data_IF_734656770513
#
_entry.id   IF_734656770513
#
_cell.length_a   1.000
_cell.length_b   1.000
_cell.length_c   1.000
_cell.angle_alpha   90.00
_cell.angle_beta   90.00
_cell.angle_gamma   90.00
#
_symmetry.space_group_name_H-M   'P 1'
#
loop_
_entity.id
_entity.type
_entity.pdbx_description
1 polymer ?
#
# COMPACT_ATOMS: atom_id res chain seq x y z
N UNK A 1 5.01 5.97 31.10
CA UNK A 1 6.81 6.17 30.80
C UNK A 1 7.09 5.85 29.70
N UNK A 2 6.73 4.89 28.68
CA UNK A 2 7.55 5.00 27.18
C UNK A 2 7.29 6.27 26.68
N UNK A 3 6.34 7.30 26.68
CA UNK A 3 6.24 8.54 25.71
C UNK A 3 7.49 9.36 25.93
N UNK A 4 8.18 9.15 27.43
CA UNK A 4 9.04 10.25 27.38
C UNK A 4 10.21 9.76 26.92
N UNK A 5 10.52 8.64 26.70
CA UNK A 5 11.91 8.44 26.15
C UNK A 5 12.02 8.59 24.83
N UNK A 6 10.74 9.01 23.62
CA UNK A 6 11.08 9.64 22.66
C UNK A 6 11.33 11.16 22.75
N UNK A 7 11.26 11.76 23.36
CA UNK A 7 11.69 13.05 24.02
C UNK A 7 13.03 13.47 23.74
N UNK A 8 13.96 12.38 23.69
CA UNK A 8 15.71 12.45 23.64
C UNK A 8 16.28 13.42 22.13
N UNK A 9 16.05 14.54 22.66
CA UNK A 9 16.80 15.34 22.25
C UNK A 9 16.97 15.35 20.86
N UNK A 10 17.12 16.68 20.13
CA UNK A 10 17.24 16.92 19.21
C UNK A 10 18.81 16.74 18.27
N UNK A 11 19.33 16.08 17.67
CA UNK A 11 20.80 15.56 17.25
C UNK A 11 21.78 14.65 18.09
N UNK A 12 21.47 13.62 18.86
CA UNK A 12 21.95 12.04 19.15
C UNK A 12 21.35 10.87 19.17
N UNK A 13 21.40 10.07 18.33
CA UNK A 13 21.15 8.92 18.33
C UNK A 13 20.98 8.21 19.59
N UNK A 14 20.14 7.93 20.10
CA UNK A 14 20.13 7.09 21.57
C UNK A 14 20.83 5.79 21.79
N UNK A 15 21.54 5.34 22.70
CA UNK A 15 21.97 3.93 22.93
C UNK A 15 21.18 2.94 22.21
N UNK A 16 20.00 2.99 22.01
CA UNK A 16 19.26 1.72 21.17
C UNK A 16 19.61 1.94 19.72
N UNK A 17 19.34 3.22 19.30
CA UNK A 17 19.94 3.44 17.64
C UNK A 17 21.35 2.61 17.20
N UNK A 18 22.11 3.37 18.35
CA UNK A 18 23.39 2.82 17.69
C UNK A 18 23.90 1.47 17.29
N UNK A 19 23.22 0.65 18.53
CA UNK A 19 23.15 -0.85 18.65
C UNK A 19 22.35 -1.18 17.52
N UNK A 20 21.10 -0.87 17.28
CA UNK A 20 20.64 -1.51 15.86
C UNK A 20 20.82 -1.30 14.28
N UNK A 21 22.21 -0.21 14.22
CA UNK A 21 22.65 0.01 13.30
C UNK A 21 23.71 -1.34 13.14
N UNK A 22 24.56 -1.34 14.28
CA UNK A 22 25.48 -2.20 14.60
C UNK A 22 24.95 -3.87 13.97
N UNK A 23 23.98 -4.13 14.65
CA UNK A 23 23.41 -5.19 14.69
C UNK A 23 22.50 -5.65 12.99
N UNK A 24 22.34 -3.89 12.58
CA UNK A 24 22.16 -4.35 10.87
C UNK A 24 23.41 -4.05 10.45
N UNK A 25 24.17 -3.66 10.34
CA UNK A 25 25.50 -3.75 9.48
C UNK A 25 26.48 -5.45 9.55
N UNK A 26 25.98 -6.34 10.99
CA UNK A 26 26.64 -7.41 10.89
C UNK A 26 25.21 -8.60 10.08
N UNK A 27 24.43 -7.49 10.29
CA UNK A 27 23.17 -8.59 9.78
C UNK A 27 23.22 -8.54 8.33
N UNK A 28 23.74 -7.38 7.86
CA UNK A 28 23.93 -7.27 6.35
C UNK A 28 25.22 -8.12 5.90
N UNK A 29 26.28 -8.22 6.83
CA UNK A 29 27.40 -9.26 6.51
C UNK A 29 27.01 -10.65 5.96
N UNK A 30 25.84 -11.30 6.90
CA UNK A 30 25.55 -12.41 7.37
C UNK A 30 24.82 -12.88 5.99
N UNK A 31 23.95 -12.17 5.63
CA UNK A 31 22.81 -12.16 4.88
C UNK A 31 23.55 -12.19 3.34
N UNK A 32 24.49 -11.43 2.85
CA UNK A 32 25.66 -11.81 1.99
C UNK A 32 26.00 -12.63 1.87
N UNK A 33 26.46 -13.89 2.77
CA UNK A 33 26.73 -15.12 2.86
C UNK A 33 26.40 -15.99 2.65
N UNK A 34 25.04 -15.82 3.39
CA UNK A 34 23.98 -16.57 3.38
C UNK A 34 23.12 -17.01 2.24
N UNK A 35 23.18 -15.61 1.33
CA UNK A 35 23.05 -15.98 -0.32
C UNK A 35 24.14 -16.11 -1.23
N UNK A 36 25.35 -16.10 -0.94
CA UNK A 36 26.33 -16.42 -1.30
C UNK A 36 26.35 -18.19 -1.58
N UNK A 37 25.88 -18.91 -0.48
CA UNK A 37 25.93 -20.05 -0.51
C UNK A 37 24.33 -20.86 -1.17
N UNK A 38 24.79 -21.86 -2.12
CA UNK A 38 23.47 -22.25 -2.55
C UNK A 38 22.87 -23.14 -1.83
N UNK A 39 23.24 -23.61 -0.53
CA UNK A 39 22.39 -24.26 0.24
C UNK A 39 21.33 -23.05 1.08
N UNK A 40 22.35 -22.36 1.40
CA UNK A 40 22.08 -20.92 2.93
C UNK A 40 20.73 -20.63 2.14
N UNK A 41 20.76 -20.06 1.06
CA UNK A 41 19.84 -19.29 0.02
C UNK A 41 18.54 -19.68 -0.25
N UNK A 42 18.70 -21.19 -0.09
CA UNK A 42 17.20 -21.91 -0.34
C UNK A 42 16.28 -22.19 1.30
N UNK A 43 16.85 -21.10 2.55
CA UNK A 43 16.40 -21.34 3.89
C UNK A 43 15.76 -20.08 4.15
N UNK A 44 14.44 -20.30 4.59
CA UNK A 44 13.55 -19.04 5.00
C UNK A 44 13.92 -18.60 5.96
N UNK A 45 14.95 -18.87 6.88
CA UNK A 45 15.95 -17.95 7.75
C UNK A 45 16.71 -16.21 7.03
N UNK A 46 16.99 -17.17 5.80
CA UNK A 46 17.59 -16.08 4.21
C UNK A 46 16.51 -15.12 4.07
N UNK A 47 15.29 -15.46 3.42
CA UNK A 47 14.41 -14.76 2.92
C UNK A 47 13.98 -13.73 4.16
N UNK A 48 13.71 -14.31 5.08
CA UNK A 48 13.35 -13.64 6.50
C UNK A 48 14.24 -12.61 6.96
N UNK A 49 15.37 -13.03 7.22
CA UNK A 49 16.52 -11.62 7.15
C UNK A 49 16.63 -10.49 6.08
N UNK A 50 16.64 -11.17 5.31
CA UNK A 50 16.39 -9.83 3.80
C UNK A 50 14.85 -9.09 3.71
N UNK A 51 13.96 -9.72 4.18
CA UNK A 51 12.67 -8.85 5.09
C UNK A 51 12.54 -7.92 5.74
N UNK A 52 13.87 -8.36 6.98
CA UNK A 52 13.83 -8.27 8.39
C UNK A 52 15.08 -6.39 8.14
N UNK A 53 16.12 -7.01 6.85
CA UNK A 53 16.56 -5.78 6.66
C UNK A 53 15.67 -4.27 6.17
N UNK A 54 14.83 -4.89 5.10
CA UNK A 54 13.71 -4.02 4.49
C UNK A 54 12.98 -2.90 5.33
N UNK A 55 12.54 -4.39 6.44
CA UNK A 55 11.57 -3.48 7.96
C UNK A 55 12.39 -2.54 8.79
N UNK A 56 14.00 -2.97 9.01
CA UNK A 56 14.86 -1.65 9.53
C UNK A 56 15.04 -0.33 8.59
N UNK A 57 14.98 -0.77 7.52
CA UNK A 57 14.88 0.84 6.17
C UNK A 57 13.86 1.40 6.65
N UNK A 58 12.76 0.72 6.72
CA UNK A 58 11.17 1.24 7.03
C UNK A 58 10.86 2.28 8.23
N UNK A 59 11.97 1.63 9.07
CA UNK A 59 11.83 2.40 10.25
C UNK A 59 13.26 3.79 10.16
N UNK A 60 14.02 3.47 9.77
CA UNK A 60 15.47 4.41 9.68
C UNK A 60 15.47 5.44 8.90
N UNK A 61 15.15 4.95 7.68
CA UNK A 61 15.75 5.89 6.10
C UNK A 61 14.36 6.95 6.49
N UNK A 62 14.65 7.89 5.92
CA UNK A 62 13.72 9.01 6.18
C UNK A 62 13.50 9.94 4.40
N UNK A 63 14.72 9.77 3.99
CA UNK A 63 15.06 10.81 2.65
C UNK A 63 15.05 9.59 1.61
N UNK A 64 15.05 8.42 1.78
CA UNK A 64 15.02 7.58 0.68
C UNK A 64 14.19 6.04 0.67
N UNK A 65 13.70 5.72 -0.61
CA UNK A 65 13.47 4.56 -0.51
C UNK A 65 14.39 3.29 -1.51
N UNK A 66 14.88 3.62 -1.76
CA UNK A 66 16.19 3.06 -2.83
C UNK A 66 16.44 1.97 -1.92
N UNK A 67 17.17 1.91 -0.65
CA UNK A 67 17.52 0.41 -0.17
C UNK A 67 16.65 -0.35 0.49
N UNK A 68 15.16 0.15 0.69
CA UNK A 68 14.29 -0.73 1.22
C UNK A 68 13.65 -1.36 -0.25
N UNK A 69 13.63 -0.62 -1.34
CA UNK A 69 13.17 -1.41 -2.41
C UNK A 69 14.20 -2.51 -2.90
N UNK A 70 15.70 -2.18 -2.68
CA UNK A 70 16.68 -2.91 -3.08
C UNK A 70 16.36 -4.16 -2.37
N UNK A 71 16.16 -4.15 -1.07
CA UNK A 71 16.11 -5.43 0.04
C UNK A 71 14.45 -6.37 -0.59
N UNK A 72 14.08 -5.34 -0.84
CA UNK A 72 12.17 -6.06 -1.72
C UNK A 72 12.64 -6.87 -2.99
N UNK A 73 13.75 -6.36 -3.44
CA UNK A 73 13.89 -6.43 -4.92
C UNK A 73 14.89 -8.28 -4.71
N UNK A 74 16.11 -7.68 -3.70
CA UNK A 74 16.46 -9.00 -3.41
C UNK A 74 15.66 -10.18 -2.97
N UNK A 75 14.71 -9.98 -2.18
CA UNK A 75 13.78 -10.84 -1.57
C UNK A 75 12.92 -11.77 -2.99
N UNK A 76 12.30 -10.70 -3.33
CA UNK A 76 11.79 -11.07 -4.94
C UNK A 76 12.62 -12.39 -5.81
N UNK A 77 14.23 -11.76 -5.92
CA UNK A 77 15.25 -12.87 -6.42
C UNK A 77 15.30 -14.08 -5.93
N UNK A 78 15.60 -14.47 -4.21
CA UNK A 78 15.48 -14.87 -3.50
C UNK A 78 14.38 -16.04 -3.80
N UNK A 79 13.02 -15.69 -3.33
CA UNK A 79 11.54 -16.38 -4.26
C UNK A 79 11.99 -17.07 -5.30
N UNK A 80 12.39 -16.49 -6.36
CA UNK A 80 12.27 -16.79 -7.74
C UNK A 80 13.46 -18.01 -7.81
N UNK A 81 14.82 -18.04 -7.23
CA UNK A 81 15.37 -19.16 -6.80
C UNK A 81 14.93 -20.33 -6.43
N UNK A 82 14.33 -20.09 -5.32
CA UNK A 82 13.45 -21.45 -4.32
C UNK A 82 12.43 -21.97 -5.04
N UNK A 83 12.01 -21.35 -6.28
CA UNK A 83 10.62 -21.68 -7.26
C UNK A 83 9.45 -21.95 -6.14
N UNK A 84 9.05 -23.17 -6.02
CA UNK A 84 7.77 -23.69 -5.44
C UNK A 84 8.22 -24.08 -3.87
N UNK A 85 9.56 -24.24 -3.69
CA UNK A 85 9.68 -24.63 -2.04
C UNK A 85 9.71 -23.51 -1.06
N UNK A 86 9.57 -22.14 -1.98
CA UNK A 86 8.54 -21.06 -1.04
C UNK A 86 7.00 -21.40 -0.34
N UNK A 87 6.96 -22.38 -1.25
CA UNK A 87 5.11 -22.64 -1.01
C UNK A 87 4.61 -23.92 0.14
N UNK A 88 6.38 -24.67 0.54
CA UNK A 88 5.79 -25.87 1.38
C UNK A 88 6.04 -25.34 2.62
N UNK A 89 6.28 -24.44 3.15
CA UNK A 89 5.94 -24.14 4.89
C UNK A 89 5.17 -22.86 4.63
N UNK A 90 4.97 -22.93 6.13
CA UNK A 90 3.70 -21.79 6.75
C UNK A 90 4.52 -20.50 6.42
N UNK A 91 5.18 -20.40 6.49
CA UNK A 91 6.58 -19.02 7.14
C UNK A 91 6.92 -19.13 5.73
N UNK A 92 7.18 -19.87 4.73
CA UNK A 92 7.68 -19.51 3.52
C UNK A 92 6.35 -19.07 2.28
N UNK A 93 5.11 -19.60 2.73
CA UNK A 93 3.85 -18.85 2.08
C UNK A 93 3.79 -17.40 2.43
N UNK A 94 4.37 -17.41 3.77
CA UNK A 94 3.63 -15.52 4.46
C UNK A 94 4.62 -14.50 3.48
N UNK A 95 5.98 -14.94 3.71
CA UNK A 95 7.23 -14.43 3.36
C UNK A 95 6.52 -14.38 2.30
N UNK A 96 6.76 -15.36 0.88
CA UNK A 96 5.84 -15.03 -0.29
C UNK A 96 5.19 -14.16 -0.45
N UNK A 97 4.09 -13.97 -0.20
CA UNK A 97 2.99 -12.93 0.15
C UNK A 97 3.05 -11.49 0.53
N UNK A 98 4.01 -11.50 1.58
CA UNK A 98 4.44 -10.14 1.64
C UNK A 98 5.25 -9.41 0.88
N UNK A 99 6.40 -10.36 0.48
CA UNK A 99 7.35 -9.91 -0.93
C UNK A 99 6.33 -9.17 -1.96
N UNK A 100 5.31 -10.22 -2.82
CA UNK A 100 4.76 -9.99 -3.37
C UNK A 100 3.41 -8.44 -3.27
N UNK A 101 2.83 -8.70 -1.95
CA UNK A 101 2.34 -7.20 -1.85
C UNK A 101 2.80 -6.19 -1.53
N UNK A 102 4.15 -6.35 -1.40
CA UNK A 102 4.98 -4.81 -0.93
C UNK A 102 5.45 -4.41 -2.49
N UNK A 103 6.00 -5.45 -3.48
CA UNK A 103 6.16 -5.44 -4.98
C UNK A 103 4.91 -4.51 -5.62
N UNK A 104 3.88 -4.97 -5.61
CA UNK A 104 2.39 -4.41 -5.96
C UNK A 104 2.30 -2.71 -5.18
N UNK A 105 2.76 -2.81 -4.18
CA UNK A 105 2.39 -1.26 -3.66
C UNK A 105 3.60 -0.29 -3.90
N UNK A 106 4.24 -0.74 -4.30
CA UNK A 106 5.48 0.11 -4.77
C UNK A 106 5.27 0.34 -6.47
N UNK A 107 4.80 -0.74 -6.93
CA UNK A 107 4.27 -0.23 -8.27
C UNK A 107 3.40 0.46 -8.27
N UNK A 108 2.62 -0.08 -7.96
CA UNK A 108 1.02 1.78 -7.71
C UNK A 108 1.74 2.62 -7.25
N UNK A 109 2.35 2.74 -6.35
CA UNK A 109 2.80 4.37 -5.90
C UNK A 109 3.55 4.80 -6.84
N UNK A 110 4.80 4.13 -7.25
CA UNK A 110 5.82 5.16 -8.16
C UNK A 110 5.73 4.81 -9.73
N UNK A 111 4.69 4.05 -10.31
CA UNK A 111 4.55 3.53 -11.61
C UNK A 111 5.38 3.07 -12.43
N UNK A 112 6.73 2.51 -11.57
CA UNK A 112 8.18 2.20 -12.08
C UNK A 112 8.29 0.99 -12.27
N UNK A 113 8.83 1.27 -13.92
CA UNK A 113 8.92 -0.06 -14.41
C UNK A 113 10.01 -1.21 -14.04
N UNK A 114 10.29 -0.26 -12.92
CA UNK A 114 11.53 -1.18 -11.93
C UNK A 114 10.89 -2.75 -11.26
N UNK A 115 9.70 -2.47 -11.13
CA UNK A 115 8.96 -3.79 -10.47
C UNK A 115 8.15 -4.84 -11.53
N UNK A 116 8.18 -4.30 -13.02
CA UNK A 116 7.57 -5.00 -13.69
C UNK A 116 8.41 -6.00 -14.15
N UNK A 117 9.67 -6.24 -13.88
CA UNK A 117 10.59 -7.53 -14.05
C UNK A 117 10.08 -8.60 -12.94
N UNK A 118 9.11 -8.44 -11.99
CA UNK A 118 9.16 -8.97 -11.15
C UNK A 118 6.97 -9.61 -11.31
N UNK A 119 6.76 -9.63 -12.45
CA UNK A 119 5.43 -9.87 -12.59
C UNK A 119 5.40 -11.50 -12.29
N UNK A 120 5.80 -11.79 -12.58
CA UNK A 120 6.10 -13.85 -12.29
C UNK A 120 5.63 -13.89 -10.79
N UNK A 121 5.57 -12.66 -10.05
CA UNK A 121 5.22 -13.22 -8.19
C UNK A 121 3.19 -12.71 -8.70
N UNK A 122 2.20 -12.61 -9.34
CA UNK A 122 1.64 -12.12 -10.10
C UNK A 122 0.61 -13.42 -10.78
N UNK A 123 1.67 -14.21 -10.87
CA UNK A 123 1.21 -15.70 -11.37
C UNK A 123 0.82 -16.98 -10.59
N UNK A 124 1.19 -16.75 -9.24
CA UNK A 124 0.96 -18.09 -8.20
C UNK A 124 -0.49 -17.38 -7.29
N UNK A 125 -1.20 -18.60 -7.38
CA UNK A 125 -2.63 -18.40 -6.45
C UNK A 125 -2.16 -17.77 -4.79
N UNK A 126 -3.01 -17.26 -4.47
CA UNK A 126 -3.31 -16.84 -3.76
C UNK A 126 -3.70 -17.94 -2.32
N UNK A 127 -2.37 -18.31 -1.13
CA UNK A 127 -2.59 -19.06 -0.14
C UNK A 127 -3.32 -18.80 0.69
N UNK A 128 -3.81 -17.60 0.49
CA UNK A 128 -4.54 -16.80 2.02
C UNK A 128 -5.90 -17.73 1.65
N UNK A 129 -6.65 -17.85 3.16
CA UNK A 129 -7.97 -18.58 3.22
C UNK A 129 -8.99 -17.36 3.18
N UNK A 130 -8.71 -15.71 3.49
CA UNK A 130 -9.94 -15.16 4.29
C UNK A 130 -8.64 -13.62 2.92
N UNK A 131 -9.93 -13.02 2.69
CA UNK A 131 -9.53 -12.04 1.46
C UNK A 131 -9.44 -12.49 0.37
N UNK A 132 -9.36 -13.32 0.06
CA UNK A 132 -8.78 -14.63 -1.20
C UNK A 132 -9.27 -13.54 -2.56
N UNK A 133 -10.66 -13.53 -3.01
CA UNK A 133 -11.24 -12.77 -4.28
C UNK A 133 -10.77 -11.28 -4.17
N UNK A 134 -10.33 -10.41 -3.22
CA UNK A 134 -9.72 -8.95 -3.09
C UNK A 134 -8.24 -8.88 -3.83
N UNK A 135 -8.16 -9.95 -3.07
CA UNK A 135 -6.16 -10.18 -3.14
C UNK A 135 -6.04 -10.87 -5.00
N UNK A 136 -6.89 -11.70 -5.41
CA UNK A 136 -7.03 -12.00 -7.00
C UNK A 136 -7.15 -10.66 -7.91
N UNK A 137 -7.97 -9.98 -7.38
CA UNK A 137 -8.41 -8.69 -8.36
C UNK A 137 -7.55 -7.70 -8.05
N UNK A 138 -6.89 -7.69 -6.83
CA UNK A 138 -5.86 -6.82 -6.72
C UNK A 138 -4.63 -7.00 -7.88
N UNK A 139 -4.46 -8.37 -7.37
CA UNK A 139 -3.28 -8.93 -8.59
C UNK A 139 -3.26 -9.18 -9.88
N UNK A 140 -4.52 -9.32 -10.24
CA UNK A 140 -5.21 -9.31 -11.66
C UNK A 140 -5.38 -7.88 -12.04
N UNK A 141 -5.59 -6.75 -11.17
CA UNK A 141 -5.51 -5.03 -11.67
C UNK A 141 -3.78 -4.82 -12.28
N UNK A 142 -3.04 -5.29 -11.02
CA UNK A 142 -1.61 -4.75 -11.07
C UNK A 142 -0.90 -5.49 -12.06
N UNK A 143 -1.58 -6.32 -12.70
CA UNK A 143 -1.12 -7.09 -14.35
C UNK A 143 -1.56 -6.65 -15.31
N UNK A 144 -3.08 -6.09 -15.59
CA UNK A 144 -3.75 -5.17 -16.41
C UNK A 144 -2.86 -3.83 -16.40
N UNK A 145 -2.59 -3.10 -15.31
CA UNK A 145 -1.64 -1.83 -15.34
C UNK A 145 -0.31 -1.85 -15.79
N UNK A 146 0.25 -2.89 -15.52
CA UNK A 146 1.77 -3.48 -16.14
C UNK A 146 1.31 -3.40 -18.06
N UNK A 147 0.65 -4.18 -17.93
CA UNK A 147 0.64 -4.56 -19.47
C UNK A 147 0.05 -2.62 -20.38
N UNK A 148 -0.45 -2.27 -19.76
CA UNK A 148 -1.07 -0.84 -20.16
C UNK A 148 -0.06 -0.02 -19.94
N UNK A 149 1.13 0.28 -18.99
CA UNK A 149 2.35 0.97 -18.94
C UNK A 149 2.97 0.30 -20.09
N UNK A 150 3.55 -0.74 -19.91
CA UNK A 150 3.90 -1.38 -21.59
C UNK A 150 3.95 -0.87 -22.72
N UNK A 151 2.66 -1.25 -22.71
CA UNK A 151 1.73 -0.88 -24.16
C UNK A 151 2.23 0.97 -24.57
N UNK A 152 1.77 1.98 -22.82
CA UNK A 152 1.71 3.32 -23.11
C UNK A 152 3.35 3.40 -23.60
N UNK A 153 4.20 2.63 -22.92
CA UNK A 153 6.28 3.31 -23.24
C UNK A 153 6.36 2.56 -24.38
N UNK A 154 5.83 1.46 -25.26
CA UNK A 154 6.68 0.79 -26.67
C UNK A 154 5.54 1.71 -27.72
N UNK A 155 4.11 2.00 -28.01
CA UNK A 155 3.55 3.37 -28.62
C UNK A 155 2.82 4.22 -28.35
N UNK A 156 4.50 4.52 -28.34
CA UNK A 156 4.39 6.53 -28.58
C UNK A 156 3.26 6.86 -30.01
N UNK A 157 3.47 6.61 -30.80
CA UNK A 157 2.77 6.36 -32.20
C UNK A 157 1.59 5.34 -32.21
N UNK A 158 0.55 5.50 -32.10
CA UNK A 158 -0.63 4.37 -32.24
C UNK A 158 -0.74 3.75 -33.30
N UNK A 159 -0.40 2.77 -33.53
CA UNK A 159 -0.46 1.93 -34.72
C UNK A 159 -1.96 1.15 -34.58
N UNK A 160 -2.29 0.31 -35.58
CA UNK A 160 -3.68 -0.19 -35.26
C UNK A 160 -3.92 -0.98 -34.18
N UNK A 161 -2.57 -2.46 -34.37
CA UNK A 161 -2.14 -3.38 -33.56
C UNK A 161 -2.57 -2.74 -32.28
N UNK A 162 -1.82 -1.68 -31.74
CA UNK A 162 -1.51 -1.04 -30.41
C UNK A 162 -2.74 -0.38 -29.91
N UNK A 163 -3.91 0.31 -30.78
CA UNK A 163 -5.29 0.86 -30.51
C UNK A 163 -5.82 -0.71 -30.26
N UNK A 164 -5.77 -1.63 -30.84
CA UNK A 164 -6.67 -3.24 -30.54
C UNK A 164 -6.46 -3.70 -29.27
N UNK A 165 -5.04 -3.41 -29.09
CA UNK A 165 -4.61 -4.36 -27.87
C UNK A 165 -5.00 -3.70 -26.47
N UNK A 166 -4.69 -1.92 -26.71
CA UNK A 166 -5.22 -1.20 -25.71
C UNK A 166 -6.88 -0.56 -25.57
N UNK A 167 -8.05 -1.23 -26.61
CA UNK A 167 -8.86 -1.40 -26.32
C UNK A 167 -9.59 -2.50 -25.86
N UNK A 168 -8.93 -3.83 -25.65
CA UNK A 168 -8.85 -4.92 -24.92
C UNK A 168 -8.71 -5.04 -23.72
N UNK A 169 -7.55 -3.93 -23.57
CA UNK A 169 -7.29 -4.48 -21.55
C UNK A 169 -8.33 -2.85 -21.01
N UNK A 170 -8.45 -2.18 -21.73
CA UNK A 170 -9.63 -0.90 -21.06
C UNK A 170 -10.94 -1.66 -20.66
N UNK A 171 -11.67 -2.52 -21.79
CA UNK A 171 -12.38 -3.32 -21.66
C UNK A 171 -12.21 -4.45 -20.08
N UNK A 172 -11.23 -4.88 -20.22
CA UNK A 172 -10.87 -5.84 -19.23
C UNK A 172 -10.70 -4.82 -17.96
N UNK A 173 -10.43 -3.55 -18.07
CA UNK A 173 -10.51 -2.91 -16.76
C UNK A 173 -11.52 -2.11 -16.03
N UNK A 174 -12.79 -2.28 -17.16
CA UNK A 174 -14.25 -1.97 -16.99
C UNK A 174 -14.71 -3.00 -16.10
N UNK A 175 -14.28 -4.16 -16.56
CA UNK A 175 -15.04 -5.57 -16.17
C UNK A 175 -14.48 -5.61 -14.73
N UNK A 176 -13.22 -5.28 -14.16
CA UNK A 176 -13.17 -5.32 -12.94
C UNK A 176 -13.26 -4.21 -12.17
N UNK A 177 -13.72 -3.19 -13.16
CA UNK A 177 -14.37 -1.89 -12.02
C UNK A 177 -15.49 -2.31 -11.70
N UNK A 178 -16.42 -2.90 -12.78
CA UNK A 178 -17.83 -3.25 -12.31
C UNK A 178 -17.85 -4.54 -11.47
N UNK A 179 -16.95 -5.51 -11.37
CA UNK A 179 -16.57 -6.41 -10.10
C UNK A 179 -16.36 -5.64 -8.56
N UNK A 180 -15.54 -4.08 -8.89
CA UNK A 180 -15.41 -3.47 -7.28
C UNK A 180 -16.44 -2.89 -6.82
N UNK A 181 -17.34 -2.52 -8.00
CA UNK A 181 -18.80 -2.06 -7.52
C UNK A 181 -19.49 -2.75 -6.77
N UNK A 182 -19.91 -4.35 -7.75
CA UNK A 182 -20.54 -5.05 -7.00
C UNK A 182 -20.28 -5.39 -5.18
N UNK A 183 -18.96 -4.94 -5.07
CA UNK A 183 -18.14 -5.37 -3.42
C UNK A 183 -19.10 -4.45 -2.92
N UNK A 184 -19.03 -3.18 -3.15
CA UNK A 184 -20.10 -2.17 -1.90
C UNK A 184 -21.79 -2.16 -2.09
N UNK A 185 -22.24 -3.10 -2.84
CA UNK A 185 -24.10 -3.63 -2.96
C UNK A 185 -23.72 -5.18 -2.07
N UNK A 186 -22.52 -5.54 -1.43
CA UNK A 186 -22.57 -6.60 -1.45
C UNK A 186 -23.07 -7.46 -0.13
N UNK A 187 -24.09 -8.13 0.08
CA UNK A 187 -24.65 -8.41 1.51
C UNK A 187 -24.13 -8.85 2.53
N UNK A 188 -23.06 -9.68 2.12
CA UNK A 188 -21.74 -9.99 3.13
C UNK A 188 -21.35 -8.73 4.09
N UNK A 189 -21.47 -8.79 5.61
CA UNK A 189 -21.34 -8.06 6.47
C UNK A 189 -19.80 -7.69 6.82
N UNK A 190 -18.73 -8.12 5.97
CA UNK A 190 -17.59 -7.87 5.76
C UNK A 190 -17.32 -6.72 4.84
N UNK A 191 -18.21 -6.15 3.95
CA UNK A 191 -18.05 -5.39 3.11
C UNK A 191 -18.71 -4.52 3.69
N UNK A 192 -19.90 -4.54 5.06
CA UNK A 192 -20.43 -2.91 5.04
C UNK A 192 -19.33 -2.50 5.81
N UNK A 193 -18.97 -0.88 5.93
CA UNK A 193 -18.16 0.50 6.64
C UNK A 193 -19.61 0.65 7.14
N UNK A 194 -18.95 1.25 7.96
CA UNK A 194 -20.03 1.43 9.37
C UNK A 194 -19.44 3.22 9.92
N UNK A 195 -20.06 4.13 10.00
CA UNK A 195 -19.67 5.33 10.94
C UNK A 195 -20.01 5.51 11.73
N UNK A 196 -19.13 5.63 12.58
CA UNK A 196 -18.76 6.15 14.12
C UNK A 196 -18.67 7.14 14.89
N UNK A 197 -18.43 8.38 13.98
CA UNK A 197 -19.09 9.64 14.26
C UNK A 197 -18.97 10.32 12.92
N UNK A 198 -19.70 11.62 13.16
CA UNK A 198 -19.35 12.42 11.90
C UNK A 198 -18.85 13.85 12.34
N UNK A 199 -17.74 14.09 11.90
CA UNK A 199 -17.15 15.73 12.38
C UNK A 199 -17.51 16.73 11.06
N UNK A 200 -18.61 17.63 11.73
CA UNK A 200 -19.00 18.52 10.91
C UNK A 200 -18.02 19.71 10.73
N UNK A 201 -16.72 20.37 11.44
CA UNK A 201 -16.09 21.00 10.49
C UNK A 201 -14.53 20.80 11.16
N UNK A 202 -13.55 21.25 10.18
CA UNK A 202 -12.37 21.18 11.48
C UNK A 202 -11.62 23.01 10.26
N UNK A 203 -10.80 23.05 11.14
CA UNK A 203 -9.99 24.77 10.61
C UNK A 203 -8.78 24.10 9.89
N UNK A 204 -7.92 24.71 8.99
CA UNK A 204 -6.76 24.36 8.35
C UNK A 204 -6.11 24.19 9.10
N UNK A 205 -5.95 25.11 10.40
CA UNK A 205 -4.70 24.31 11.50
C UNK A 205 -4.73 23.28 11.93
N UNK A 206 -6.55 22.92 12.38
CA UNK A 206 -6.30 21.53 13.20
C UNK A 206 -5.85 20.65 11.96
N UNK A 207 -5.83 20.70 10.89
CA UNK A 207 -6.49 19.27 9.98
C UNK A 207 -4.69 18.91 10.14
N UNK A 208 -3.24 19.49 10.83
CA UNK A 208 -2.36 19.19 10.50
C UNK A 208 -1.79 18.20 11.51
N UNK A 209 -3.06 18.32 13.39
CA UNK A 209 -2.47 17.80 14.22
C UNK A 209 -3.92 16.58 14.55
N UNK A 210 -4.88 17.17 14.44
CA UNK A 210 -5.86 16.40 14.58
C UNK A 210 -6.41 14.67 13.97
N UNK A 211 -6.92 13.83 14.68
CA UNK A 211 -6.76 12.25 14.51
C UNK A 211 -8.00 11.83 12.98
N UNK A 212 -8.58 13.11 13.31
CA UNK A 212 -9.50 12.81 11.85
C UNK A 212 -10.01 14.29 11.17
N UNK A 213 -10.79 13.87 9.89
CA UNK A 213 -11.21 14.63 8.77
C UNK A 213 -12.02 15.11 9.11
N UNK A 214 -12.75 16.48 8.56
CA UNK A 214 -14.34 16.81 8.65
C UNK A 214 -15.32 15.29 7.33
N UNK A 215 -16.31 15.24 8.08
CA UNK A 215 -17.01 14.04 7.38
C UNK A 215 -17.16 13.07 8.39
N UNK A 216 -17.33 11.98 7.42
CA UNK A 216 -17.96 10.46 8.23
C UNK A 216 -16.97 9.77 8.69
N UNK A 217 -16.37 9.34 9.92
CA UNK A 217 -15.21 8.45 10.69
C UNK A 217 -15.34 7.17 10.13
N UNK A 218 -14.82 6.26 9.51
CA UNK A 218 -15.02 5.28 9.78
C UNK A 218 -14.90 3.69 11.03
N UNK A 219 -15.43 3.03 11.51
CA UNK A 219 -15.29 2.18 12.23
C UNK A 219 -15.01 0.41 11.65
N UNK A 220 -14.10 -0.25 11.83
CA UNK A 220 -14.11 -1.60 11.62
C UNK A 220 -14.29 -2.67 12.82
N UNK A 221 -14.20 -3.92 12.98
CA UNK A 221 -14.39 -4.76 13.98
C UNK A 221 -13.02 -5.08 14.47
N UNK A 222 -11.95 -5.33 13.47
CA UNK A 222 -10.52 -5.47 13.41
C UNK A 222 -9.55 -4.86 12.53
N UNK A 223 -7.89 -4.92 12.77
CA UNK A 223 -7.84 -5.11 12.06
C UNK A 223 -7.97 -5.10 10.13
N UNK A 224 -7.60 -6.73 10.25
CA UNK A 224 -7.70 -7.18 9.08
C UNK A 224 -8.93 -6.81 8.35
N UNK A 225 -9.90 -6.61 8.84
CA UNK A 225 -11.46 -6.22 8.16
C UNK A 225 -10.95 -4.62 7.48
N UNK A 226 -10.04 -3.96 8.63
CA UNK A 226 -9.93 -2.45 7.94
C UNK A 226 -8.56 -2.11 6.95
N UNK A 227 -7.88 -3.53 6.60
CA UNK A 227 -6.63 -3.46 6.26
C UNK A 227 -7.49 -3.99 4.61
N UNK A 228 -8.86 -4.83 4.90
CA UNK A 228 -9.70 -5.04 3.08
C UNK A 228 -9.91 -4.24 2.76
N UNK A 229 -10.67 -3.08 3.33
CA UNK A 229 -11.27 -2.06 2.77
C UNK A 229 -10.39 -1.09 2.65
N UNK A 230 -9.17 -0.29 3.22
CA UNK A 230 -8.69 0.91 2.87
C UNK A 230 -7.73 0.31 1.45
N UNK A 231 -7.24 -0.98 1.28
CA UNK A 231 -6.66 -1.63 0.23
C UNK A 231 -7.12 -1.53 -1.04
N UNK A 232 -8.63 -2.15 -0.79
CA UNK A 232 -9.68 -1.65 -1.97
C UNK A 232 -9.67 -0.65 -2.26
N UNK A 233 -9.63 0.15 -1.45
CA UNK A 233 -10.23 1.99 -2.13
C UNK A 233 -8.93 1.82 -2.72
N UNK A 234 -7.36 2.11 -2.41
CA UNK A 234 -6.38 2.10 -2.90
C UNK A 234 -6.70 1.66 -4.56
N UNK A 235 -7.07 0.32 -4.86
CA UNK A 235 -6.82 -0.54 -5.73
C UNK A 235 -7.44 -0.36 -6.43
N UNK A 236 -9.14 0.07 -6.19
CA UNK A 236 -10.13 0.54 -7.01
C UNK A 236 -9.39 1.71 -7.41
N UNK A 237 -9.00 3.12 -6.30
CA UNK A 237 -8.34 4.24 -6.98
C UNK A 237 -7.42 4.25 -8.24
N UNK A 238 -6.40 3.77 -8.13
CA UNK A 238 -5.67 3.23 -9.09
C UNK A 238 -6.00 2.29 -10.40
N UNK A 239 -7.17 1.76 -10.23
CA UNK A 239 -7.86 1.10 -11.22
C UNK A 239 -8.23 2.15 -12.24
N UNK A 240 -9.08 3.20 -11.68
CA UNK A 240 -9.98 4.06 -12.08
C UNK A 240 -8.90 5.42 -12.84
N UNK A 241 -7.70 5.48 -11.94
CA UNK A 241 -6.58 6.10 -12.77
C UNK A 241 -6.17 5.49 -14.05
N UNK A 242 -5.75 4.27 -13.84
CA UNK A 242 -5.74 3.70 -15.21
C UNK A 242 -6.35 3.23 -16.20
N UNK A 243 -7.80 3.54 -15.88
CA UNK A 243 -8.74 3.58 -17.04
C UNK A 243 -8.94 4.38 -17.70
N UNK A 244 -8.31 5.50 -17.19
CA UNK A 244 -8.39 7.08 -17.73
C UNK A 244 -7.43 7.39 -18.59
N UNK A 245 -6.35 6.81 -18.47
CA UNK A 245 -4.94 6.80 -18.42
C UNK A 245 -5.31 6.22 -20.27
N UNK A 246 -5.69 5.11 -20.26
CA UNK A 246 -5.95 4.17 -21.26
C UNK A 246 -7.03 5.05 -22.17
N UNK A 247 -8.17 5.95 -21.87
CA UNK A 247 -9.10 6.26 -22.87
C UNK A 247 -8.15 7.88 -23.09
N UNK A 248 -7.10 8.55 -22.27
CA UNK A 248 -6.55 9.49 -23.22
C UNK A 248 -5.86 8.77 -24.00
N UNK A 249 -4.96 7.85 -23.71
CA UNK A 249 -3.98 7.10 -24.76
C UNK A 249 -4.93 6.75 -26.45
N UNK A 250 -5.82 6.11 -26.17
CA UNK A 250 -6.97 6.04 -27.43
C UNK A 250 -7.13 7.36 -27.97
N UNK A 251 -7.58 8.24 -26.94
CA UNK A 251 -7.86 9.88 -27.40
C UNK A 251 -6.70 10.25 -28.17
N UNK A 252 -5.14 10.77 -27.72
CA UNK A 252 -4.78 10.77 -28.43
C UNK A 252 -4.20 10.44 -29.92
N UNK A 253 -5.06 9.02 -30.06
CA UNK A 253 -4.50 8.33 -31.16
C UNK A 253 -5.64 8.57 -32.71
N UNK A 254 -6.84 9.62 -31.73
CA UNK A 254 -7.64 10.21 -32.59
C UNK A 254 -8.49 9.27 -32.61
N UNK A 255 -8.91 8.15 -31.70
CA UNK A 255 -9.95 7.07 -31.09
C UNK A 255 -10.73 7.38 -29.99
N UNK A 256 -11.15 8.65 -30.09
CA UNK A 256 -11.76 9.06 -28.67
C UNK A 256 -13.19 8.94 -28.58
N UNK A 257 -13.93 8.05 -29.35
CA UNK A 257 -15.20 7.12 -29.49
C UNK A 257 -14.96 5.92 -29.17
N UNK A 258 -13.78 5.02 -28.77
CA UNK A 258 -13.39 3.87 -28.26
C UNK A 258 -13.21 4.23 -27.29
N UNK A 259 -12.69 4.92 -26.61
CA UNK A 259 -12.35 5.26 -25.10
C UNK A 259 -13.88 5.88 -24.34
N UNK A 260 -15.10 6.29 -25.04
CA UNK A 260 -15.69 7.18 -24.36
C UNK A 260 -17.02 6.03 -23.67
N UNK A 261 -17.17 4.57 -23.63
CA UNK A 261 -17.92 4.08 -22.72
C UNK A 261 -17.77 4.20 -21.40
N UNK A 262 -17.41 4.98 -20.59
CA UNK A 262 -17.77 6.07 -19.58
C UNK A 262 -17.30 7.04 -19.74
N UNK A 263 -18.20 7.75 -18.99
CA UNK A 263 -18.21 9.16 -18.72
C UNK A 263 -16.86 10.13 -17.50
N UNK A 264 -16.22 10.18 -18.00
CA UNK A 264 -15.04 10.83 -17.32
C UNK A 264 -15.79 11.45 -16.37
N UNK A 265 -16.86 12.21 -15.88
CA UNK A 265 -17.32 12.30 -14.85
C UNK A 265 -17.69 11.51 -13.94
N UNK A 266 -17.83 10.16 -14.13
CA UNK A 266 -17.99 9.51 -13.50
C UNK A 266 -17.49 8.57 -13.02
N UNK A 267 -16.16 8.51 -13.96
CA UNK A 267 -14.67 7.98 -13.38
C UNK A 267 -14.41 8.82 -12.58
N UNK A 268 -14.20 10.33 -12.58
CA UNK A 268 -13.88 11.32 -11.22
C UNK A 268 -14.70 11.58 -10.31
N UNK A 269 -15.51 10.96 -10.06
CA UNK A 269 -16.68 11.14 -8.87
C UNK A 269 -16.35 10.34 -8.07
N UNK A 270 -16.03 8.65 -9.20
CA UNK A 270 -15.83 7.89 -8.17
C UNK A 270 -13.88 7.30 -7.91
N UNK A 271 -13.29 8.33 -8.30
CA UNK A 271 -11.80 8.41 -7.94
C UNK A 271 -11.80 9.69 -6.24
N UNK A 272 -12.73 10.22 -6.72
CA UNK A 272 -12.73 11.04 -5.53
C UNK A 272 -13.44 10.33 -4.32
N UNK A 273 -14.74 9.39 -4.54
CA UNK A 273 -14.94 8.56 -3.59
C UNK A 273 -14.11 7.74 -2.86
N UNK A 274 -13.07 6.87 -3.80
CA UNK A 274 -12.08 6.44 -3.12
C UNK A 274 -11.31 7.53 -2.13
N UNK A 275 -10.95 8.48 -2.74
CA UNK A 275 -10.00 8.78 -1.90
C UNK A 275 -10.52 9.90 -0.91
N UNK A 276 -12.24 10.31 -0.47
CA UNK A 276 -12.80 10.15 0.38
C UNK A 276 -12.86 8.86 1.56
N UNK A 277 -12.86 7.53 0.82
CA UNK A 277 -13.02 6.51 1.33
C UNK A 277 -11.93 6.11 3.11
N UNK A 278 -10.78 6.48 1.77
CA UNK A 278 -9.32 6.39 2.50
C UNK A 278 -9.09 7.59 3.49
N UNK A 279 -9.72 8.52 3.36
CA UNK A 279 -9.30 9.66 4.28
C UNK A 279 -10.04 9.23 5.53
N UNK A 280 -11.79 9.11 5.34
CA UNK A 280 -12.42 8.54 6.84
C UNK A 280 -12.09 7.25 7.64
N UNK A 281 -11.12 6.40 6.33
CA UNK A 281 -11.04 4.92 7.54
C UNK A 281 -9.02 5.24 7.94
N UNK A 282 -8.53 6.44 7.40
CA UNK A 282 -7.10 6.58 8.21
C UNK A 282 -7.08 6.42 9.45
N UNK A 283 -7.79 7.21 10.44
CA UNK A 283 -8.34 7.48 11.63
C UNK A 283 -7.92 6.43 12.53
N UNK A 284 -8.73 4.94 11.96
CA UNK A 284 -8.80 3.77 12.96
C UNK A 284 -7.16 3.69 12.70
N UNK A 285 -6.39 3.57 12.07
CA UNK A 285 -4.84 3.21 12.10
C UNK A 285 -4.09 4.45 12.69
N UNK A 286 -4.24 5.38 12.99
CA UNK A 286 -3.64 6.46 13.31
C UNK A 286 -3.95 7.09 14.74
N UNK A 287 -4.38 6.58 15.45
CA UNK A 287 -5.23 6.15 17.18
C UNK A 287 -6.40 5.92 17.66
N UNK A 288 -7.20 6.10 16.06
CA UNK A 288 -8.75 6.18 16.58
C UNK A 288 -9.58 4.39 17.09
N UNK A 289 -10.01 5.01 18.55
CA UNK A 289 -10.74 3.45 18.99
C UNK A 289 -12.39 3.32 19.32
N UNK A 290 -13.05 4.86 18.77
CA UNK A 290 -14.17 5.04 19.16
C UNK A 290 -14.47 5.05 20.92
N UNK A 291 -15.48 5.91 20.86
CA UNK A 291 -16.16 5.38 22.28
C UNK A 291 -16.33 3.85 22.54
N UNK A 292 -15.68 3.39 22.74
CA UNK A 292 -16.23 2.13 23.11
C UNK A 292 -15.71 0.76 22.25
N UNK A 293 -14.73 0.58 21.27
CA UNK A 293 -14.70 -0.25 20.76
C UNK A 293 -12.64 -0.65 21.31
N UNK A 294 -12.91 -1.92 22.39
CA UNK A 294 -11.90 -2.75 22.86
C UNK A 294 -10.91 -3.41 22.25
N UNK A 295 -11.47 -3.66 21.05
CA UNK A 295 -11.33 -4.96 20.44
C UNK A 295 -10.26 -4.68 18.88
N UNK A 296 -9.55 -3.97 18.80
CA UNK A 296 -8.34 -4.28 17.81
C UNK A 296 -7.10 -5.64 18.27
N UNK A 297 -7.95 -6.32 17.68
CA UNK A 297 -6.89 -7.71 17.77
C UNK A 297 -5.74 -8.08 16.68
N UNK A 298 -4.33 -7.65 17.53
CA UNK A 298 -3.20 -7.68 16.68
C UNK A 298 -2.37 -8.82 16.57
N UNK A 299 -1.85 -9.33 15.76
CA UNK A 299 -0.97 -10.70 15.75
C UNK A 299 -0.11 -10.57 16.66
N UNK A 300 0.55 -9.64 16.89
CA UNK A 300 1.72 -9.46 17.90
C UNK A 300 1.70 -8.25 18.88
N UNK A 301 2.34 -7.75 20.01
CA UNK A 301 2.10 -7.03 21.26
C UNK A 301 0.48 -7.06 21.80
N UNK A 302 0.87 -6.62 23.14
CA UNK A 302 -0.37 -6.19 23.99
C UNK A 302 -1.14 -4.48 23.33
N UNK A 303 -1.95 -4.12 22.83
CA UNK A 303 -2.69 -2.75 22.61
C UNK A 303 -3.34 -2.50 23.83
N UNK A 304 -3.11 -1.45 24.23
CA UNK A 304 -4.27 -0.33 25.29
C UNK A 304 -5.05 0.10 24.47
N UNK A 305 -6.81 0.94 25.19
CA UNK A 305 -6.90 2.02 24.67
C UNK A 305 -6.59 3.22 24.38
N UNK A 306 -4.98 3.58 25.40
CA UNK A 306 -4.25 4.69 25.64
C UNK A 306 -3.14 4.54 24.37
N UNK A 307 -2.92 3.04 24.06
CA UNK A 307 -1.72 3.01 22.93
C UNK A 307 -2.20 4.65 21.82
N UNK A 308 -0.83 4.78 22.01
CA UNK A 308 -0.50 5.99 20.53
C UNK A 308 -1.08 5.46 19.18
N UNK A 309 -0.24 3.90 18.90
CA UNK A 309 -0.66 3.36 17.67
C UNK A 309 -1.00 1.71 18.13
N UNK A 310 -2.13 1.48 16.87
CA UNK A 310 -2.15 -0.05 16.88
C UNK A 310 -0.97 -1.03 16.03
N UNK A 311 0.21 -1.16 16.87
CA UNK A 311 1.12 -2.03 16.12
C UNK A 311 1.32 -1.85 14.76
N UNK A 312 1.44 -2.97 14.21
CA UNK A 312 1.90 -2.45 12.28
C UNK A 312 0.77 -1.52 11.71
N UNK A 313 -0.55 -1.18 12.70
CA UNK A 313 -1.44 -0.39 11.53
C UNK A 313 -0.57 0.60 10.61
N UNK A 314 0.36 1.42 11.59
CA UNK A 314 1.08 2.52 10.70
C UNK A 314 1.78 2.29 9.73
N UNK A 315 2.73 0.69 9.90
CA UNK A 315 3.58 0.14 8.28
C UNK A 315 2.31 0.15 7.53
N UNK A 316 1.15 -0.15 7.38
CA UNK A 316 0.47 -0.46 6.05
C UNK A 316 -0.40 0.52 6.16
N UNK A 317 -1.07 1.47 7.08
CA UNK A 317 -1.34 2.67 6.38
C UNK A 317 -0.81 3.82 5.56
N UNK A 318 0.50 3.91 6.16
CA UNK A 318 1.19 4.69 5.53
C UNK A 318 1.22 4.69 3.69
N UNK A 319 1.33 3.69 3.10
CA UNK A 319 0.85 3.51 1.97
C UNK A 319 -0.04 3.64 1.13
N UNK A 320 -1.41 3.36 1.93
CA UNK A 320 -2.76 4.08 1.03
C UNK A 320 -2.89 5.43 1.25
N UNK A 321 -2.28 6.27 2.53
CA UNK A 321 -2.37 7.63 2.54
C UNK A 321 -1.15 8.17 1.45
N UNK A 322 -0.07 7.73 0.81
CA UNK A 322 0.86 8.07 -0.05
C UNK A 322 -0.54 8.29 -1.48
N UNK A 323 -0.79 6.98 -1.36
CA UNK A 323 -1.20 6.88 -2.59
C UNK A 323 -1.96 7.61 -3.09
N UNK A 324 -3.56 8.18 -2.35
CA UNK A 324 -4.23 8.86 -1.41
C UNK A 324 -3.36 10.65 -2.18
N UNK A 325 -2.11 10.41 -0.98
CA UNK A 325 -2.01 11.83 -1.39
C UNK A 325 -1.56 12.13 -2.53
N UNK A 326 -1.24 10.96 -3.36
CA UNK A 326 -0.52 11.10 -4.93
C UNK A 326 -1.82 11.42 -5.70
N UNK A 327 -3.17 11.11 -5.34
CA UNK A 327 -4.02 11.00 -6.80
C UNK A 327 -4.41 12.62 -6.88
N UNK A 328 -4.84 12.53 -8.00
CA UNK A 328 -5.13 14.06 -8.73
C UNK A 328 -6.62 14.44 -8.08
N UNK A 329 -7.19 13.59 -7.71
CA UNK A 329 -8.44 13.83 -6.70
C UNK A 329 -8.90 13.93 -5.19
N UNK A 330 -7.52 14.01 -4.90
CA UNK A 330 -7.46 14.33 -3.11
C UNK A 330 -7.61 16.26 -3.34
N UNK A 331 -8.17 16.66 -2.61
CA UNK A 331 -8.52 18.31 -2.40
C UNK A 331 -6.99 18.46 -1.51
N UNK A 332 -6.91 19.85 -1.80
CA UNK A 332 -5.77 20.59 -0.72
C UNK A 332 -6.00 20.15 0.61
N UNK A 333 -6.77 20.51 1.09
CA UNK A 333 -7.18 20.07 3.06
C UNK A 333 -7.31 18.73 2.81
N UNK A 334 -7.27 17.81 2.23
CA UNK A 334 -7.27 16.13 2.71
C UNK A 334 -6.15 15.91 2.65
N UNK A 335 -5.09 16.75 1.43
CA UNK A 335 -3.68 16.21 1.35
C UNK A 335 -2.87 16.73 2.58
N UNK A 336 -3.15 17.92 3.31
CA UNK A 336 -3.18 18.32 4.38
C UNK A 336 -3.09 17.49 5.18
N UNK A 337 -4.23 17.02 5.36
CA UNK A 337 -4.85 16.47 6.72
C UNK A 337 -4.05 14.86 6.66
N UNK A 338 -3.82 14.54 5.48
CA UNK A 338 -3.33 12.90 5.27
C UNK A 338 -1.45 13.40 5.24
N UNK A 339 -0.74 14.44 5.52
CA UNK A 339 0.57 14.99 5.82
C UNK A 339 0.51 14.98 7.18
N UNK A 340 -0.10 15.84 7.36
CA UNK A 340 -0.56 15.67 9.39
C UNK A 340 -0.50 13.75 9.86
N UNK A 341 -1.10 12.89 9.24
CA UNK A 341 -0.96 11.62 9.86
C UNK A 341 0.32 11.28 9.46
N UNK A 342 0.45 11.07 8.47
CA UNK A 342 1.77 10.35 8.20
C UNK A 342 3.17 11.12 8.99
N UNK A 343 2.98 12.50 9.39
CA UNK A 343 3.98 13.21 10.84
C UNK A 343 3.45 12.56 11.68
N UNK A 344 2.15 11.94 12.30
CA UNK A 344 1.84 11.27 12.87
C UNK A 344 2.74 10.02 13.43
N UNK A 345 2.54 9.20 12.02
CA UNK A 345 3.22 8.18 12.08
C UNK A 345 4.62 8.01 12.23
N UNK A 346 5.22 9.20 11.32
CA UNK A 346 6.97 9.21 11.89
C UNK A 346 7.07 9.60 13.26
N UNK A 347 6.40 10.46 13.60
CA UNK A 347 6.95 11.00 15.41
C UNK A 347 6.38 10.39 16.80
N UNK A 348 5.15 9.62 16.06
CA UNK A 348 5.12 8.67 17.22
C UNK A 348 4.88 7.17 17.19
N UNK A 349 4.76 6.80 15.82
CA UNK A 349 5.45 5.31 15.68
C UNK A 349 7.09 5.24 15.54
N UNK A 350 7.41 5.77 15.36
CA UNK A 350 8.63 5.68 14.79
C UNK A 350 9.24 5.16 13.91
N UNK A 351 8.03 5.22 12.53
CA UNK A 351 8.22 4.86 11.26
C UNK A 351 8.63 6.16 10.11
N UNK A 352 10.09 6.55 10.63
CA UNK A 352 10.68 7.49 9.48
C UNK A 352 10.20 7.65 8.19
N UNK A 353 10.47 6.24 7.60
CA UNK A 353 10.01 6.40 6.10
C UNK A 353 8.45 6.77 5.47
N UNK A 354 7.87 7.25 6.50
CA UNK A 354 6.49 8.09 6.46
C UNK A 354 7.14 9.78 6.43
N UNK A 355 8.37 10.24 6.64
CA UNK A 355 8.81 11.38 6.24
C UNK A 355 9.01 11.37 4.88
N UNK A 356 9.60 10.46 4.40
CA UNK A 356 9.84 10.59 2.94
C UNK A 356 8.90 10.44 1.57
N UNK A 357 7.18 10.29 2.16
CA UNK A 357 6.03 10.52 1.85
C UNK A 357 5.35 11.64 1.61
N UNK A 358 5.96 12.69 3.30
CA UNK A 358 5.35 13.49 3.39
C UNK A 358 6.16 14.77 2.36
N UNK A 359 7.58 14.64 1.89
CA UNK A 359 8.25 15.61 0.72
C UNK A 359 8.07 15.43 -0.59
N UNK A 360 7.91 13.94 -1.02
CA UNK A 360 8.51 13.46 -2.15
C UNK A 360 6.80 12.89 -3.04
N UNK A 361 5.82 12.95 -2.33
CA UNK A 361 3.96 12.57 -2.78
C UNK A 361 3.72 13.74 -2.60
#
# INVERSE_FOLDING_TARGET
MACLAMQQAKGMRGPALVRAQEHHVNALRAVRRAIADPIEVENDQTLGAVLMLAFYETLMSKDSMKEYMSHVKGAAKIIRMRGQKCLETDEGREMFALTRNQCILIQNLFKGTEMSEYSWLLHNETSQRVNRETADMNIYYTRLQQCVDSLIAKARHPGPEAIDEMVELLGKCRKLENEFRQLKDNINPLWKVEVAEWVFDRTDEELDTEPTFEGPVYKFYNLPVAVLHIISWCFHLNLISTMMRCSSWLASAGKEELGVLDDYETLARLSTDCVHDIVSGVPYFCNWNAYGVVVSQFPCGLTKPDDPLKGEAGLIVMWPIAIAIKSDYATPRQRRYLRGRLRYIADVSGINQARYFINEV
#
